data_IF_911655820290
#
_entry.id   IF_911655820290
#
_cell.length_a   1.000
_cell.length_b   1.000
_cell.length_c   1.000
_cell.angle_alpha   90.00
_cell.angle_beta   90.00
_cell.angle_gamma   90.00
#
_symmetry.space_group_name_H-M   'P 1'
#
loop_
_entity.id
_entity.type
_entity.pdbx_description
1 polymer ?
#
# COMPACT_ATOMS: atom_id res chain seq x y z
N UNK A 1 40.41 -79.84 -54.67
CA UNK A 1 39.06 -80.33 -54.49
C UNK A 1 38.09 -79.79 -53.71
N UNK A 2 36.66 -79.23 -54.54
CA UNK A 2 35.56 -78.88 -53.98
C UNK A 2 34.95 -80.74 -52.63
N UNK A 3 34.46 -80.07 -51.86
CA UNK A 3 34.30 -81.75 -51.13
C UNK A 3 33.12 -82.37 -51.28
N UNK A 4 32.63 -82.17 -52.23
CA UNK A 4 31.29 -82.70 -53.34
C UNK A 4 32.00 -83.81 -54.05
N UNK A 5 33.10 -83.51 -54.37
CA UNK A 5 34.36 -84.48 -55.20
C UNK A 5 34.97 -85.37 -54.63
N UNK A 6 34.45 -85.65 -53.33
CA UNK A 6 35.53 -86.18 -52.37
C UNK A 6 34.50 -87.39 -52.23
N UNK A 7 35.23 -88.44 -51.98
CA UNK A 7 34.33 -90.26 -51.23
C UNK A 7 33.12 -89.83 -50.37
N UNK A 8 31.95 -90.47 -50.49
CA UNK A 8 31.11 -90.34 -49.88
C UNK A 8 31.13 -90.30 -48.36
N UNK A 9 31.87 -91.72 -47.98
CA UNK A 9 32.39 -91.87 -46.98
C UNK A 9 32.47 -90.91 -46.00
N UNK A 10 33.59 -90.04 -46.79
CA UNK A 10 34.37 -89.18 -45.70
C UNK A 10 33.87 -87.88 -46.06
N UNK A 11 33.18 -87.35 -47.26
CA UNK A 11 31.49 -86.60 -47.07
C UNK A 11 30.56 -86.69 -45.68
N UNK A 12 30.33 -88.08 -45.13
CA UNK A 12 29.74 -88.30 -44.32
C UNK A 12 30.57 -87.72 -42.65
N UNK A 13 31.78 -88.62 -43.12
CA UNK A 13 32.67 -88.36 -41.57
C UNK A 13 33.17 -86.89 -41.77
N UNK A 14 33.06 -86.38 -42.83
CA UNK A 14 33.07 -84.79 -42.17
C UNK A 14 32.21 -84.37 -41.75
N UNK A 15 31.19 -84.53 -42.02
CA UNK A 15 29.90 -83.88 -41.25
C UNK A 15 29.63 -84.41 -39.87
N UNK A 16 30.02 -85.72 -39.35
CA UNK A 16 29.67 -86.08 -38.14
C UNK A 16 31.05 -85.78 -37.79
N UNK A 17 32.39 -85.16 -38.04
CA UNK A 17 33.12 -84.43 -37.06
C UNK A 17 32.77 -82.78 -36.75
N UNK A 18 31.99 -82.18 -37.78
CA UNK A 18 31.73 -80.56 -37.95
C UNK A 18 30.52 -80.77 -36.85
N UNK A 19 29.63 -81.76 -36.72
CA UNK A 19 28.63 -81.92 -35.92
C UNK A 19 29.38 -82.02 -33.98
N UNK A 20 30.66 -83.02 -34.66
CA UNK A 20 30.96 -83.27 -32.93
C UNK A 20 31.87 -81.63 -32.68
N UNK A 21 32.37 -80.89 -33.43
CA UNK A 21 33.21 -79.76 -33.46
C UNK A 21 31.96 -78.69 -33.02
N UNK A 22 30.81 -78.35 -33.87
CA UNK A 22 30.36 -76.98 -34.09
C UNK A 22 28.75 -77.29 -33.51
N UNK A 23 28.37 -78.41 -33.06
CA UNK A 23 27.00 -78.88 -33.02
C UNK A 23 26.69 -78.34 -31.04
N UNK A 24 26.11 -78.99 -30.26
CA UNK A 24 25.53 -78.46 -29.04
C UNK A 24 26.63 -78.77 -28.02
N UNK A 25 27.79 -79.60 -28.34
CA UNK A 25 28.89 -80.09 -27.43
C UNK A 25 29.77 -78.73 -26.83
N UNK A 26 29.47 -77.61 -27.98
CA UNK A 26 30.92 -76.32 -28.25
C UNK A 26 30.99 -75.86 -26.93
N UNK A 27 31.51 -75.71 -25.81
CA UNK A 27 31.66 -74.89 -24.78
C UNK A 27 33.02 -74.19 -24.78
N UNK A 28 32.48 -72.70 -24.29
CA UNK A 28 33.56 -71.42 -24.40
C UNK A 28 34.52 -71.80 -23.66
N UNK A 29 35.99 -71.16 -23.91
CA UNK A 29 37.38 -71.29 -23.32
C UNK A 29 36.99 -71.05 -22.15
N UNK A 30 37.38 -71.48 -21.05
CA UNK A 30 37.87 -71.27 -20.05
C UNK A 30 38.58 -71.22 -19.28
N UNK A 31 39.00 -70.22 -18.11
CA UNK A 31 40.01 -70.57 -17.27
C UNK A 31 39.71 -69.43 -15.83
N UNK A 32 39.96 -70.32 -15.24
CA UNK A 32 39.76 -70.46 -13.55
C UNK A 32 38.42 -70.38 -13.63
N UNK A 33 37.65 -71.51 -14.42
CA UNK A 33 36.11 -71.09 -13.67
C UNK A 33 35.20 -70.11 -14.43
N UNK A 34 36.10 -69.43 -15.55
CA UNK A 34 35.41 -67.80 -15.96
C UNK A 34 35.51 -68.12 -17.86
N UNK A 35 34.26 -68.21 -18.39
CA UNK A 35 34.49 -67.91 -19.76
C UNK A 35 35.62 -66.47 -20.26
N UNK A 36 36.47 -66.92 -21.50
CA UNK A 36 37.38 -66.22 -21.82
C UNK A 36 36.31 -65.08 -22.97
N UNK A 37 36.51 -64.19 -22.36
CA UNK A 37 36.14 -62.74 -24.04
C UNK A 37 37.19 -62.50 -25.16
N UNK A 38 36.84 -61.86 -26.22
CA UNK A 38 37.97 -61.65 -26.78
C UNK A 38 39.24 -60.99 -26.39
N UNK A 39 38.81 -59.91 -25.57
CA UNK A 39 39.86 -59.20 -25.33
C UNK A 39 40.80 -59.94 -24.04
N UNK A 40 40.41 -60.85 -22.81
CA UNK A 40 40.77 -61.59 -22.21
C UNK A 40 41.81 -62.64 -22.82
N UNK A 41 41.30 -63.27 -24.32
CA UNK A 41 42.09 -64.14 -24.92
C UNK A 41 43.37 -63.57 -25.45
N UNK A 42 42.64 -62.16 -26.34
CA UNK A 42 43.66 -61.70 -26.89
C UNK A 42 45.28 -61.64 -26.19
N UNK A 43 44.74 -60.85 -24.45
CA UNK A 43 45.84 -60.60 -23.46
C UNK A 43 46.43 -61.90 -23.27
N UNK A 44 45.76 -62.86 -23.47
CA UNK A 44 46.88 -64.04 -22.86
C UNK A 44 47.55 -64.67 -23.76
N UNK A 45 46.88 -64.60 -25.42
CA UNK A 45 48.04 -64.55 -25.81
C UNK A 45 49.62 -64.07 -26.15
N UNK A 46 49.25 -61.99 -25.84
CA UNK A 46 50.10 -61.39 -25.88
C UNK A 46 51.47 -61.95 -24.76
N UNK A 47 50.47 -62.20 -23.42
CA UNK A 47 51.77 -62.49 -22.73
C UNK A 47 52.12 -63.74 -22.57
N UNK A 48 51.69 -64.42 -23.31
CA UNK A 48 52.52 -66.24 -23.80
C UNK A 48 53.44 -65.77 -24.72
N UNK A 49 53.06 -65.01 -25.77
CA UNK A 49 54.05 -64.62 -27.13
C UNK A 49 55.37 -63.90 -26.17
N UNK A 50 55.06 -62.88 -25.33
CA UNK A 50 55.93 -62.14 -24.97
C UNK A 50 56.96 -62.79 -24.21
N UNK A 51 56.46 -63.59 -23.02
CA UNK A 51 57.59 -64.84 -22.65
C UNK A 51 58.39 -65.49 -23.40
N UNK A 52 58.02 -65.88 -24.49
CA UNK A 52 58.42 -67.03 -25.39
C UNK A 52 59.26 -66.22 -26.16
N UNK A 53 59.25 -65.02 -26.38
CA UNK A 53 60.11 -64.06 -27.06
C UNK A 53 61.35 -63.33 -26.28
N UNK A 54 60.83 -63.19 -25.03
CA UNK A 54 61.91 -62.70 -24.27
C UNK A 54 62.74 -64.10 -23.37
N UNK A 55 62.95 -65.08 -24.22
CA UNK A 55 63.65 -66.57 -23.79
C UNK A 55 63.12 -67.16 -22.71
N UNK A 56 61.83 -66.88 -22.01
CA UNK A 56 60.79 -67.15 -20.91
C UNK A 56 60.55 -68.04 -21.07
N UNK A 57 60.00 -68.95 -19.92
CA UNK A 57 58.89 -69.53 -19.59
C UNK A 57 57.19 -69.43 -19.53
N UNK A 58 56.39 -69.62 -20.21
CA UNK A 58 54.84 -68.81 -20.22
C UNK A 58 54.33 -69.07 -18.73
N UNK A 59 54.45 -68.17 -17.67
CA UNK A 59 53.43 -68.24 -16.54
C UNK A 59 51.77 -68.26 -16.69
N UNK A 60 51.11 -69.28 -16.86
CA UNK A 60 49.57 -69.07 -16.94
C UNK A 60 48.91 -68.15 -15.93
N UNK A 61 49.27 -68.38 -14.45
CA UNK A 61 48.85 -67.94 -13.28
C UNK A 61 49.00 -66.12 -13.64
N UNK A 62 50.45 -65.47 -13.78
CA UNK A 62 50.81 -64.21 -13.95
C UNK A 62 50.09 -63.68 -15.10
N UNK A 63 50.17 -64.12 -16.41
CA UNK A 63 49.61 -63.61 -17.71
C UNK A 63 48.04 -64.11 -16.98
N UNK A 64 47.31 -64.62 -16.67
CA UNK A 64 46.00 -64.40 -15.66
C UNK A 64 45.97 -62.75 -15.00
N UNK A 65 46.65 -63.03 -14.12
CA UNK A 65 47.07 -61.86 -13.11
C UNK A 65 46.44 -60.66 -13.59
N UNK A 66 47.32 -60.46 -14.86
CA UNK A 66 47.50 -59.43 -15.39
C UNK A 66 46.36 -59.18 -16.46
N UNK A 67 45.72 -59.64 -16.88
CA UNK A 67 44.71 -59.58 -17.99
C UNK A 67 43.21 -59.60 -16.96
N UNK A 68 43.23 -60.14 -15.72
CA UNK A 68 41.82 -60.09 -14.85
C UNK A 68 41.97 -58.71 -13.85
N UNK A 69 43.01 -57.91 -13.86
CA UNK A 69 43.65 -56.86 -13.27
C UNK A 69 43.29 -55.83 -14.27
N UNK A 70 43.21 -56.03 -15.60
CA UNK A 70 43.27 -55.06 -16.64
C UNK A 70 41.75 -55.06 -17.28
N UNK A 71 41.09 -56.24 -16.97
CA UNK A 71 39.54 -55.79 -17.50
C UNK A 71 38.93 -55.12 -16.29
N UNK A 72 39.39 -55.61 -14.95
CA UNK A 72 38.96 -55.07 -13.52
C UNK A 72 39.10 -53.20 -13.87
N UNK A 73 40.17 -52.51 -14.48
CA UNK A 73 40.11 -51.60 -14.45
C UNK A 73 39.61 -50.70 -15.37
N UNK A 74 39.18 -51.84 -16.57
CA UNK A 74 38.13 -50.98 -17.60
C UNK A 74 36.95 -51.00 -17.04
N UNK A 75 36.62 -52.08 -16.48
CA UNK A 75 35.24 -52.53 -15.07
C UNK A 75 35.35 -50.87 -14.23
N UNK A 76 35.98 -50.61 -13.94
CA UNK A 76 36.22 -49.84 -12.92
C UNK A 76 35.77 -48.15 -13.70
N UNK A 77 36.46 -48.12 -14.54
CA UNK A 77 36.31 -47.09 -15.74
C UNK A 77 35.14 -46.51 -16.29
N UNK A 78 34.58 -47.90 -16.67
CA UNK A 78 33.23 -47.98 -17.15
C UNK A 78 31.92 -47.43 -16.46
N UNK A 79 32.31 -48.09 -15.11
CA UNK A 79 31.21 -48.06 -13.81
C UNK A 79 31.47 -46.49 -13.23
N UNK A 80 32.90 -45.54 -13.60
CA UNK A 80 32.78 -44.52 -12.86
C UNK A 80 32.09 -43.37 -14.04
N UNK A 81 31.75 -44.05 -14.96
CA UNK A 81 31.65 -43.21 -16.63
C UNK A 81 30.07 -43.14 -16.34
N UNK A 82 29.82 -44.10 -16.17
CA UNK A 82 27.77 -44.22 -16.03
C UNK A 82 27.12 -44.13 -14.86
N UNK A 83 28.45 -43.66 -13.82
CA UNK A 83 27.76 -43.00 -12.68
C UNK A 83 27.62 -41.85 -13.14
N UNK A 84 29.12 -40.87 -13.50
CA UNK A 84 28.74 -39.80 -13.64
C UNK A 84 27.92 -39.33 -14.99
N UNK A 85 27.60 -40.91 -15.90
CA UNK A 85 26.74 -39.68 -17.00
C UNK A 85 25.46 -40.04 -16.09
N UNK A 86 24.49 -40.94 -15.51
CA UNK A 86 23.29 -40.37 -14.72
C UNK A 86 23.00 -39.43 -13.46
N UNK A 87 24.59 -39.10 -12.91
CA UNK A 87 24.13 -37.60 -12.77
C UNK A 87 24.12 -36.47 -13.00
N UNK A 88 24.65 -36.60 -14.33
CA UNK A 88 24.57 -35.65 -15.67
C UNK A 88 23.28 -35.43 -16.08
N UNK A 89 22.68 -36.39 -15.72
CA UNK A 89 21.12 -36.42 -16.84
C UNK A 89 20.05 -36.05 -15.66
N UNK A 90 20.48 -35.48 -14.66
CA UNK A 90 19.48 -35.37 -13.09
C UNK A 90 19.03 -33.75 -13.70
N UNK A 91 17.81 -33.47 -13.64
CA UNK A 91 17.60 -32.10 -13.76
C UNK A 91 17.40 -30.92 -12.51
N UNK A 92 18.50 -30.83 -12.53
CA UNK A 92 18.94 -29.71 -11.32
C UNK A 92 17.97 -28.53 -11.06
N UNK A 93 17.34 -28.10 -10.29
CA UNK A 93 18.09 -27.76 -8.77
C UNK A 93 16.63 -29.11 -8.28
N UNK A 94 17.14 -30.28 -7.32
CA UNK A 94 16.35 -31.23 -6.88
C UNK A 94 16.10 -30.53 -5.72
N UNK A 95 15.39 -31.35 -4.72
CA UNK A 95 15.29 -30.82 -2.91
C UNK A 95 16.15 -32.75 -2.33
N UNK A 96 16.84 -31.88 -1.35
CA UNK A 96 17.75 -32.90 -0.71
C UNK A 96 17.36 -34.37 -0.62
N UNK A 97 16.04 -34.83 0.04
CA UNK A 97 15.32 -36.08 -0.34
C UNK A 97 15.75 -36.63 -1.70
N UNK A 98 14.94 -36.13 -3.06
CA UNK A 98 15.72 -36.87 -4.20
C UNK A 98 16.71 -37.00 -4.33
N UNK A 99 17.64 -35.88 -4.32
CA UNK A 99 19.04 -35.81 -4.75
C UNK A 99 19.72 -36.81 -4.17
N UNK A 100 19.55 -36.79 -3.11
CA UNK A 100 20.36 -37.97 -1.95
C UNK A 100 19.81 -39.35 -2.52
N UNK A 101 18.09 -39.83 -3.13
CA UNK A 101 17.62 -40.72 -3.38
C UNK A 101 18.00 -40.50 -4.94
N UNK A 102 18.44 -40.10 -5.83
CA UNK A 102 18.88 -40.18 -6.81
C UNK A 102 21.00 -40.90 -7.16
N UNK A 103 21.09 -39.89 -6.50
CA UNK A 103 22.73 -40.42 -6.20
C UNK A 103 23.06 -42.14 -5.58
N UNK A 104 22.34 -42.12 -5.00
CA UNK A 104 21.98 -43.37 -4.02
C UNK A 104 22.31 -44.78 -5.17
N UNK A 105 21.11 -44.04 -5.81
CA UNK A 105 20.51 -45.71 -7.09
C UNK A 105 21.67 -45.23 -8.22
N UNK A 106 22.07 -44.11 -8.69
CA UNK A 106 23.08 -43.99 -9.25
C UNK A 106 24.24 -44.95 -8.77
N UNK A 107 24.80 -44.63 -8.10
CA UNK A 107 25.96 -45.14 -6.80
C UNK A 107 25.83 -47.00 -6.60
N UNK A 108 24.70 -47.30 -6.69
CA UNK A 108 24.38 -48.94 -6.52
C UNK A 108 24.31 -49.30 -7.79
N UNK A 109 23.90 -48.68 -8.88
CA UNK A 109 23.97 -49.27 -10.24
C UNK A 109 25.20 -49.54 -10.79
N UNK A 110 26.26 -47.97 -10.16
CA UNK A 110 27.82 -48.09 -10.87
C UNK A 110 28.17 -49.35 -10.58
N UNK A 111 28.15 -49.69 -9.13
CA UNK A 111 28.86 -50.62 -8.32
C UNK A 111 28.17 -51.74 -8.38
N UNK A 112 27.09 -51.69 -9.04
CA UNK A 112 26.36 -53.09 -9.48
C UNK A 112 26.96 -53.90 -10.74
N UNK A 113 27.66 -52.67 -11.95
CA UNK A 113 27.86 -52.91 -13.30
C UNK A 113 29.54 -53.39 -12.95
N UNK A 114 29.93 -52.44 -11.89
CA UNK A 114 31.63 -53.17 -11.11
C UNK A 114 31.29 -54.54 -11.17
N UNK A 115 30.83 -55.14 -10.12
CA UNK A 115 30.92 -56.18 -9.52
C UNK A 115 30.40 -57.56 -10.82
N UNK A 116 29.55 -56.89 -11.54
CA UNK A 116 29.51 -58.08 -13.02
C UNK A 116 30.61 -57.96 -13.54
N UNK A 117 31.23 -57.23 -14.15
CA UNK A 117 32.41 -57.32 -15.09
C UNK A 117 33.82 -57.63 -14.14
N UNK A 118 33.82 -57.09 -12.86
CA UNK A 118 35.42 -57.52 -11.75
C UNK A 118 35.54 -58.92 -11.93
N UNK A 119 37.04 -58.87 -12.11
CA UNK A 119 37.68 -60.34 -12.17
C UNK A 119 39.08 -60.43 -11.80
N UNK A 120 39.45 -61.14 -10.46
CA UNK A 120 40.71 -61.66 -9.89
C UNK A 120 40.61 -60.83 -8.65
N UNK A 121 42.18 -61.10 -8.36
CA UNK A 121 42.27 -60.55 -6.60
C UNK A 121 42.24 -59.12 -6.64
N UNK A 122 42.60 -58.45 -7.92
CA UNK A 122 42.85 -56.80 -7.66
C UNK A 122 40.93 -55.98 -7.63
N UNK A 123 40.30 -57.17 -7.90
CA UNK A 123 39.16 -56.42 -8.05
C UNK A 123 38.34 -55.76 -6.51
N UNK A 124 38.67 -56.49 -5.56
CA UNK A 124 38.16 -55.45 -4.06
C UNK A 124 38.87 -54.27 -4.04
N UNK A 125 40.37 -54.09 -4.38
CA UNK A 125 41.04 -52.95 -4.40
C UNK A 125 40.02 -51.92 -4.87
N UNK A 126 40.08 -52.25 -6.34
CA UNK A 126 39.62 -51.67 -7.67
C UNK A 126 38.10 -50.93 -7.00
N UNK A 127 37.23 -51.21 -5.94
CA UNK A 127 36.07 -51.60 -6.03
C UNK A 127 35.90 -50.17 -4.79
N UNK A 128 37.34 -50.46 -4.23
CA UNK A 128 37.12 -49.15 -3.11
C UNK A 128 37.90 -47.77 -3.77
N UNK A 129 38.67 -47.72 -5.22
CA UNK A 129 39.01 -46.92 -5.64
C UNK A 129 37.55 -46.21 -6.49
N UNK A 130 36.87 -47.06 -6.98
CA UNK A 130 35.53 -46.50 -8.13
C UNK A 130 34.74 -45.88 -7.13
N UNK A 131 34.81 -46.46 -5.30
CA UNK A 131 33.33 -45.79 -4.40
C UNK A 131 34.61 -44.55 -3.81
N UNK A 132 35.68 -44.50 -3.67
CA UNK A 132 36.10 -42.75 -3.70
C UNK A 132 36.07 -42.03 -4.98
N UNK A 133 36.24 -42.21 -5.77
CA UNK A 133 36.03 -41.52 -7.35
C UNK A 133 34.70 -41.05 -7.54
N UNK A 134 33.80 -42.13 -6.94
CA UNK A 134 32.32 -41.31 -7.31
C UNK A 134 32.07 -40.44 -6.01
N UNK A 135 32.59 -40.19 -5.05
CA UNK A 135 32.82 -39.50 -3.62
C UNK A 135 32.70 -38.15 -4.15
N UNK A 136 34.03 -37.79 -4.90
CA UNK A 136 34.42 -36.60 -5.71
C UNK A 136 32.93 -36.27 -6.70
N UNK A 137 32.85 -36.98 -7.59
CA UNK A 137 32.02 -37.00 -8.72
C UNK A 137 30.31 -36.30 -7.66
N UNK A 138 30.24 -37.53 -6.40
CA UNK A 138 28.94 -36.63 -5.83
C UNK A 138 28.74 -35.72 -5.40
N UNK A 139 30.04 -34.70 -4.66
CA UNK A 139 30.53 -33.69 -3.98
C UNK A 139 30.34 -33.34 -4.91
N UNK A 140 30.79 -32.86 -5.88
CA UNK A 140 30.58 -32.06 -7.29
C UNK A 140 28.96 -32.17 -8.03
N UNK A 141 28.52 -33.18 -7.70
CA UNK A 141 26.82 -32.50 -7.88
C UNK A 141 26.10 -32.15 -6.83
N UNK A 142 26.29 -32.31 -5.85
CA UNK A 142 26.09 -31.55 -4.24
C UNK A 142 25.92 -30.34 -4.81
N UNK A 143 27.21 -29.41 -4.84
CA UNK A 143 27.66 -28.26 -4.74
C UNK A 143 26.91 -27.50 -6.20
N UNK A 144 26.86 -28.13 -7.24
CA UNK A 144 26.20 -27.87 -8.40
C UNK A 144 24.75 -27.89 -8.38
N UNK A 145 23.65 -28.45 -7.30
CA UNK A 145 22.71 -28.76 -6.56
C UNK A 145 22.36 -27.02 -6.24
N UNK A 146 22.64 -27.01 -5.25
CA UNK A 146 23.23 -26.12 -4.23
C UNK A 146 23.18 -24.42 -5.16
N UNK A 147 24.18 -24.99 -5.96
CA UNK A 147 24.28 -23.40 -6.88
C UNK A 147 23.58 -22.94 -7.46
N UNK A 148 22.72 -23.86 -7.93
CA UNK A 148 21.21 -23.85 -9.30
C UNK A 148 20.06 -23.38 -8.53
N UNK A 149 19.89 -24.10 -7.51
CA UNK A 149 18.72 -24.13 -5.99
C UNK A 149 18.56 -22.40 -5.65
N UNK A 150 19.95 -22.38 -5.37
CA UNK A 150 19.90 -20.61 -4.97
C UNK A 150 19.34 -19.77 -6.11
N UNK A 151 20.11 -19.88 -6.94
CA UNK A 151 19.97 -18.89 -8.53
C UNK A 151 18.88 -19.14 -9.26
N UNK A 152 17.88 -20.31 -8.76
CA UNK A 152 16.40 -20.22 -9.11
C UNK A 152 15.71 -19.79 -8.02
N UNK A 153 16.12 -20.01 -6.64
CA UNK A 153 15.38 -19.57 -5.84
C UNK A 153 15.18 -18.02 -6.06
N UNK A 154 16.12 -17.23 -5.84
CA UNK A 154 16.79 -15.85 -5.78
C UNK A 154 15.84 -14.99 -6.93
N UNK A 155 15.95 -15.84 -8.11
CA UNK A 155 15.13 -15.50 -9.64
C UNK A 155 13.83 -15.43 -9.10
N UNK A 156 13.43 -16.63 -9.07
CA UNK A 156 11.60 -16.56 -8.69
C UNK A 156 11.12 -15.52 -7.57
N UNK A 157 11.93 -15.02 -6.43
CA UNK A 157 11.58 -14.31 -5.59
C UNK A 157 11.48 -13.18 -5.91
N UNK A 158 12.74 -12.36 -6.72
CA UNK A 158 12.15 -11.19 -7.63
C UNK A 158 11.71 -10.86 -8.28
N UNK A 159 11.09 -12.16 -9.16
CA UNK A 159 9.89 -12.23 -10.28
C UNK A 159 8.54 -11.72 -9.04
N UNK A 160 8.17 -12.84 -8.28
CA UNK A 160 7.14 -12.83 -7.43
C UNK A 160 6.73 -11.23 -6.33
N UNK A 161 8.09 -11.04 -6.34
CA UNK A 161 7.85 -9.96 -5.44
C UNK A 161 7.81 -8.32 -6.33
N UNK A 162 8.40 -8.75 -7.84
CA UNK A 162 8.31 -7.38 -8.95
C UNK A 162 6.90 -7.19 -9.31
N UNK A 163 6.33 -8.52 -9.45
CA UNK A 163 4.72 -9.06 -10.10
C UNK A 163 3.65 -8.53 -8.96
N UNK A 164 3.74 -9.06 -7.85
CA UNK A 164 2.89 -9.30 -6.78
C UNK A 164 3.29 -8.06 -5.86
N UNK A 165 3.92 -7.28 -5.18
CA UNK A 165 4.41 -6.48 -4.03
C UNK A 165 4.79 -5.15 -4.31
N UNK A 166 5.84 -4.96 -5.18
CA UNK A 166 6.65 -3.75 -5.98
C UNK A 166 5.32 -2.84 -6.68
N UNK A 167 4.57 -3.33 -7.48
CA UNK A 167 3.54 -2.12 -7.91
C UNK A 167 2.96 -1.30 -6.69
N UNK A 168 2.55 -2.34 -5.65
CA UNK A 168 1.53 -1.25 -5.14
C UNK A 168 2.14 -1.05 -3.79
N UNK A 169 3.79 -1.28 -3.82
CA UNK A 169 4.58 0.09 -3.16
C UNK A 169 4.74 0.94 -3.63
N UNK A 170 4.66 1.06 -5.18
CA UNK A 170 4.73 1.94 -5.91
C UNK A 170 4.07 3.33 -6.68
N UNK A 171 2.94 1.95 -6.88
CA UNK A 171 1.69 3.19 -6.46
C UNK A 171 1.58 4.27 -5.08
N UNK A 172 1.60 5.57 -5.80
CA UNK A 172 2.33 6.59 -4.94
C UNK A 172 1.27 7.54 -4.94
N UNK A 173 0.08 7.37 -5.09
CA UNK A 173 -1.31 8.48 -5.44
C UNK A 173 -2.50 8.17 -4.66
N UNK A 174 -2.55 9.21 -3.70
CA UNK A 174 -3.27 9.00 -3.08
C UNK A 174 -5.05 9.46 -3.21
N UNK A 175 -5.18 8.76 -4.70
CA UNK A 175 -7.06 8.52 -5.24
C UNK A 175 -6.68 7.71 -5.76
N UNK A 176 -5.82 6.52 -5.92
CA UNK A 176 -6.22 5.62 -6.53
C UNK A 176 -5.76 4.34 -5.76
N UNK A 177 -7.28 3.32 -5.86
CA UNK A 177 -7.09 2.14 -4.86
C UNK A 177 -6.42 1.40 -5.16
N UNK A 178 -4.80 1.33 -5.75
CA UNK A 178 -3.87 0.55 -6.06
C UNK A 178 -2.92 0.10 -5.28
N UNK A 179 -2.52 0.63 -4.19
CA UNK A 179 -1.50 0.74 -2.93
C UNK A 179 -2.41 -0.38 -2.19
N UNK A 180 -1.22 -0.49 -0.89
CA UNK A 180 -1.47 -0.97 0.25
C UNK A 180 -2.69 -0.11 1.09
N UNK A 181 -3.44 -0.46 1.50
CA UNK A 181 -4.45 0.03 2.19
C UNK A 181 -3.75 0.39 3.94
N UNK A 182 -3.68 -0.80 4.28
CA UNK A 182 -2.93 -1.17 5.71
C UNK A 182 -2.07 -2.22 5.82
N UNK A 183 -1.15 -2.22 7.30
CA UNK A 183 -0.14 -3.26 7.26
C UNK A 183 -1.22 -4.71 7.41
N UNK A 184 -2.78 -4.84 7.69
CA UNK A 184 -2.95 -5.83 7.90
C UNK A 184 -3.06 -6.73 5.74
N UNK A 185 -3.76 -5.56 5.05
CA UNK A 185 -3.41 -5.78 3.56
C UNK A 185 -2.23 -6.19 3.37
N UNK A 186 -1.24 -6.01 3.61
CA UNK A 186 0.13 -5.84 3.17
C UNK A 186 0.86 -7.13 3.59
N UNK A 187 0.30 -7.23 5.00
CA UNK A 187 0.57 -8.71 5.12
C UNK A 187 -0.31 -9.96 4.82
N UNK A 188 -0.96 -9.84 4.02
CA UNK A 188 -2.15 -10.88 3.46
C UNK A 188 -1.43 -11.40 2.48
N UNK A 189 -1.00 -10.15 1.78
CA UNK A 189 -0.58 -9.75 0.45
C UNK A 189 1.13 -11.28 0.24
N UNK A 190 1.55 -10.50 1.58
CA UNK A 190 3.28 -11.22 1.93
C UNK A 190 2.96 -12.30 1.89
N UNK A 191 1.91 -12.86 2.55
CA UNK A 191 1.65 -14.44 2.87
C UNK A 191 1.73 -15.51 1.71
N UNK A 192 0.71 -14.74 0.45
CA UNK A 192 0.07 -15.12 -0.66
C UNK A 192 1.64 -15.57 -1.33
N UNK A 193 2.26 -14.24 -1.41
CA UNK A 193 3.59 -14.22 -1.96
C UNK A 193 4.69 -15.43 -1.88
N UNK A 194 4.77 -15.32 -0.14
CA UNK A 194 5.74 -16.98 0.14
C UNK A 194 4.79 -17.92 0.10
N UNK A 195 3.46 -18.51 0.34
CA UNK A 195 2.52 -19.32 -0.12
C UNK A 195 3.29 -19.46 -2.23
N UNK A 196 2.85 -18.83 -2.70
CA UNK A 196 3.22 -18.73 -4.24
C UNK A 196 4.75 -18.96 -4.69
N UNK A 197 5.84 -18.41 -3.99
CA UNK A 197 6.97 -19.32 -3.93
C UNK A 197 7.37 -20.62 -3.12
N UNK A 198 6.90 -20.86 -2.18
CA UNK A 198 6.84 -22.13 -1.54
C UNK A 198 6.35 -23.15 -2.41
N UNK A 199 5.13 -22.59 -3.42
CA UNK A 199 4.59 -24.41 -4.30
C UNK A 199 5.54 -24.43 -5.57
N UNK A 200 6.74 -23.24 -5.89
CA UNK A 200 7.47 -23.17 -7.15
C UNK A 200 8.52 -23.39 -6.72
N UNK A 201 9.40 -22.96 -5.66
CA UNK A 201 10.71 -22.84 -5.32
C UNK A 201 11.04 -24.58 -4.89
N UNK A 202 12.17 -25.38 -5.23
CA UNK A 202 12.80 -26.38 -5.17
C UNK A 202 14.35 -25.96 -4.75
N UNK A 203 15.06 -27.43 -4.08
CA UNK A 203 16.56 -27.49 -3.56
C UNK A 203 16.20 -26.94 -2.00
N UNK A 204 17.60 -27.01 -1.70
CA UNK A 204 17.88 -26.90 -0.19
C UNK A 204 18.39 -25.18 -0.33
N UNK A 205 18.10 -24.46 -1.04
CA UNK A 205 18.51 -23.15 -0.62
C UNK A 205 16.69 -22.31 -0.82
N UNK A 206 16.09 -23.14 -0.78
CA UNK A 206 14.42 -22.43 -0.60
C UNK A 206 14.11 -21.68 0.58
N UNK A 207 14.86 -22.09 2.10
CA UNK A 207 14.29 -21.26 3.07
C UNK A 207 14.81 -19.88 3.62
N UNK A 208 16.34 -20.76 2.97
CA UNK A 208 17.46 -19.56 3.12
C UNK A 208 17.24 -18.34 2.17
N UNK A 209 16.88 -18.50 1.20
CA UNK A 209 16.69 -17.54 -0.06
C UNK A 209 15.72 -16.57 0.40
N UNK A 210 14.55 -17.40 1.09
CA UNK A 210 13.26 -16.72 1.50
C UNK A 210 13.43 -15.95 2.27
N UNK A 211 14.15 -16.60 3.73
CA UNK A 211 14.75 -15.59 4.69
C UNK A 211 15.12 -14.44 4.27
N UNK A 212 16.19 -14.64 4.02
CA UNK A 212 17.47 -13.31 3.95
C UNK A 212 16.74 -12.19 2.77
N UNK A 213 16.06 -12.38 1.62
CA UNK A 213 15.17 -11.99 0.88
C UNK A 213 13.83 -10.99 1.44
N UNK A 214 13.05 -12.08 2.51
CA UNK A 214 12.57 -11.53 3.02
C UNK A 214 12.95 -10.51 4.24
N UNK A 215 13.58 -10.48 4.69
CA UNK A 215 14.03 -10.25 5.32
C UNK A 215 15.07 -8.26 5.45
N UNK A 216 15.35 -8.16 4.06
CA UNK A 216 15.77 -6.84 3.45
C UNK A 216 14.03 -6.61 3.14
N UNK A 217 13.58 -7.26 2.20
CA UNK A 217 12.54 -6.91 1.42
C UNK A 217 11.15 -6.17 2.37
N UNK A 218 11.42 -6.87 3.60
CA UNK A 218 9.96 -6.83 4.38
C UNK A 218 10.14 -5.54 5.01
N UNK A 219 11.66 -5.28 5.14
CA UNK A 219 11.85 -3.71 6.42
C UNK A 219 11.79 -2.69 5.66
N UNK A 220 12.25 -3.20 3.67
CA UNK A 220 11.97 -2.16 3.04
C UNK A 220 10.76 -1.60 2.57
N UNK A 221 9.99 -2.18 2.13
CA UNK A 221 8.56 -2.11 2.18
C UNK A 221 7.57 -1.73 3.74
N UNK A 222 8.16 -1.86 4.81
CA UNK A 222 7.52 -1.48 6.07
C UNK A 222 7.73 0.00 6.28
N UNK A 223 9.20 0.40 6.13
CA UNK A 223 9.71 1.50 5.44
C UNK A 223 9.16 2.45 5.03
N UNK A 224 8.92 2.13 3.65
CA UNK A 224 8.20 2.91 2.54
C UNK A 224 6.60 2.95 3.31
N UNK A 225 6.20 2.36 3.93
CA UNK A 225 4.49 2.37 4.25
C UNK A 225 4.34 3.21 5.18
N UNK A 226 5.23 2.97 6.36
CA UNK A 226 5.43 4.15 7.39
C UNK A 226 5.74 5.44 7.58
N UNK A 227 6.77 5.80 6.35
CA UNK A 227 6.77 7.05 5.87
C UNK A 227 6.01 7.64 5.21
N UNK A 228 4.72 6.72 4.74
CA UNK A 228 3.46 7.12 3.53
C UNK A 228 2.42 7.93 5.28
N UNK A 229 2.46 6.87 5.88
CA UNK A 229 1.55 7.11 7.15
C UNK A 229 2.04 8.37 7.88
N UNK A 230 3.07 8.53 7.96
CA UNK A 230 3.54 9.85 8.80
C UNK A 230 3.68 10.96 7.62
N UNK A 231 3.82 11.18 6.36
CA UNK A 231 3.03 12.19 5.78
C UNK A 231 1.63 12.33 5.57
N UNK A 232 0.60 11.42 5.72
CA UNK A 232 -0.54 11.37 6.10
C UNK A 232 -1.43 12.14 7.10
N UNK A 233 -0.20 12.09 8.28
CA UNK A 233 -0.66 13.04 9.93
C UNK A 233 -0.38 13.98 9.44
N UNK A 234 0.80 14.11 8.42
CA UNK A 234 1.33 15.54 8.66
C UNK A 234 0.45 16.52 8.03
N UNK A 235 -0.14 16.15 6.63
CA UNK A 235 -0.80 16.62 5.81
C UNK A 235 -2.54 16.78 6.23
N UNK A 236 -2.48 16.13 7.74
CA UNK A 236 -3.87 16.09 8.51
C UNK A 236 -3.60 17.44 9.61
N UNK A 237 -2.59 17.19 10.00
CA UNK A 237 -1.92 18.19 10.81
C UNK A 237 -2.01 19.55 10.53
N UNK A 238 -1.37 19.30 9.56
CA UNK A 238 -1.14 21.20 8.50
C UNK A 238 -2.69 21.72 8.03
N UNK A 239 -3.25 20.83 7.87
CA UNK A 239 -4.72 21.10 7.72
C UNK A 239 -5.62 21.74 9.01
N UNK A 240 -5.66 20.85 9.74
CA UNK A 240 -6.26 21.40 11.45
C UNK A 240 -5.40 22.59 11.52
N UNK A 241 -3.88 22.63 11.95
CA UNK A 241 -3.58 24.27 12.28
C UNK A 241 -3.93 25.12 11.34
N UNK A 242 -4.82 24.79 10.51
CA UNK A 242 -4.74 25.83 9.48
C UNK A 242 -6.40 26.53 10.13
N UNK A 243 -7.11 25.07 9.77
CA UNK A 243 -8.73 25.45 10.59
C UNK A 243 -8.39 26.09 12.12
N UNK A 244 -7.35 25.89 12.71
CA UNK A 244 -7.42 26.55 13.88
C UNK A 244 -7.34 27.96 14.04
N UNK A 245 -6.37 28.40 12.97
CA UNK A 245 -5.59 29.40 12.55
C UNK A 245 -7.26 30.67 12.03
N UNK A 246 -7.96 29.77 11.34
CA UNK A 246 -9.21 30.51 11.28
C UNK A 246 -10.33 30.85 11.90
N UNK A 247 -10.48 29.22 12.62
CA UNK A 247 -11.63 29.69 14.01
C UNK A 247 -10.97 30.80 15.10
N UNK A 248 -10.03 31.11 15.28
CA UNK A 248 -8.78 31.97 15.76
C UNK A 248 -8.98 33.41 15.54
N UNK A 249 -9.09 33.56 14.55
CA UNK A 249 -9.12 35.03 13.72
C UNK A 249 -10.58 35.42 13.82
N UNK A 250 -11.80 34.56 13.50
CA UNK A 250 -12.94 34.73 13.75
C UNK A 250 -13.33 34.60 15.04
N UNK A 251 -12.99 34.03 16.02
CA UNK A 251 -13.30 34.46 17.29
C UNK A 251 -12.43 35.85 17.87
N UNK A 252 -11.37 36.16 17.39
CA UNK A 252 -10.92 37.62 17.77
C UNK A 252 -11.90 38.62 17.21
N UNK A 253 -12.66 38.85 15.98
CA UNK A 253 -13.76 39.07 15.46
C UNK A 253 -14.94 39.53 15.76
N UNK A 254 -15.18 38.03 16.47
CA UNK A 254 -16.32 38.20 17.44
C UNK A 254 -16.10 39.26 18.68
N UNK A 255 -14.89 38.99 19.08
CA UNK A 255 -14.38 39.46 20.54
C UNK A 255 -14.15 41.07 20.36
N UNK A 256 -14.10 41.37 19.35
CA UNK A 256 -13.97 42.98 19.15
C UNK A 256 -15.57 43.24 18.65
N UNK A 257 -16.40 42.42 18.38
CA UNK A 257 -17.69 43.32 17.89
C UNK A 257 -18.35 42.43 19.55
N UNK A 258 -18.25 42.10 20.02
CA UNK A 258 -18.70 41.89 21.47
C UNK A 258 -18.09 43.24 22.46
N UNK A 259 -16.97 43.64 22.59
CA UNK A 259 -16.67 45.19 23.05
C UNK A 259 -17.40 46.29 22.54
N UNK A 260 -17.73 46.38 21.50
CA UNK A 260 -18.30 47.67 20.63
C UNK A 260 -19.30 47.20 21.37
N UNK A 261 -20.26 46.35 21.54
CA UNK A 261 -21.39 46.49 21.82
C UNK A 261 -21.16 46.81 23.54
N UNK A 262 -20.42 46.28 24.33
CA UNK A 262 -20.48 46.57 25.68
C UNK A 262 -20.56 47.93 25.93
N UNK A 263 -19.43 49.17 25.33
CA UNK A 263 -19.16 50.13 25.38
C UNK A 263 -20.75 51.03 25.04
N UNK A 264 -21.30 50.15 24.08
CA UNK A 264 -22.38 51.09 23.21
C UNK A 264 -23.94 50.81 24.28
N UNK A 265 -23.73 49.76 24.98
CA UNK A 265 -24.56 49.39 25.60
C UNK A 265 -24.26 50.24 27.24
N UNK A 266 -23.25 50.43 27.66
CA UNK A 266 -22.99 51.56 28.93
C UNK A 266 -22.85 52.70 28.76
N UNK A 267 -22.99 53.48 27.39
CA UNK A 267 -22.97 54.49 26.88
C UNK A 267 -24.68 55.24 27.03
N UNK A 268 -25.11 54.13 25.95
CA UNK A 268 -27.04 53.84 26.59
C UNK A 268 -27.33 54.41 27.50
N UNK A 269 -26.86 53.55 28.51
CA UNK A 269 -26.75 53.00 29.93
C UNK A 269 -26.74 54.55 30.63
N UNK A 270 -26.00 55.27 30.25
CA UNK A 270 -25.50 57.04 30.48
C UNK A 270 -26.53 57.69 30.35
N UNK A 271 -27.26 57.62 28.79
CA UNK A 271 -27.37 58.34 28.25
C UNK A 271 -29.21 58.26 29.10
N UNK A 272 -29.63 56.86 29.07
CA UNK A 272 -30.99 56.84 29.69
C UNK A 272 -30.98 57.03 31.18
N UNK A 273 -30.13 57.68 32.01
CA UNK A 273 -29.89 57.73 32.99
C UNK A 273 -29.95 59.54 33.84
N UNK A 274 -29.35 59.86 32.45
CA UNK A 274 -29.31 61.39 31.85
C UNK A 274 -30.84 61.60 32.08
N UNK A 275 -31.03 61.27 30.95
CA UNK A 275 -32.80 61.41 30.42
C UNK A 275 -33.77 61.04 31.67
N UNK A 276 -33.18 60.06 32.60
CA UNK A 276 -34.80 59.42 33.46
C UNK A 276 -34.25 61.32 34.76
N UNK A 277 -32.81 61.35 34.94
CA UNK A 277 -32.65 62.53 36.04
C UNK A 277 -33.34 63.97 35.59
N UNK A 278 -33.47 64.60 34.03
CA UNK A 278 -33.76 65.32 33.19
C UNK A 278 -35.30 65.46 33.81
N UNK A 279 -36.09 64.19 33.26
CA UNK A 279 -37.66 63.89 33.27
C UNK A 279 -38.17 64.70 34.58
N UNK A 280 -37.05 64.01 35.79
CA UNK A 280 -37.70 63.72 37.24
C UNK A 280 -37.76 65.18 37.47
N UNK A 281 -36.57 66.47 37.01
CA UNK A 281 -36.15 67.66 37.07
C UNK A 281 -37.74 68.11 36.33
N UNK A 282 -37.59 68.12 35.24
CA UNK A 282 -39.08 68.53 34.47
C UNK A 282 -40.17 68.71 35.25
N UNK A 283 -40.18 67.32 35.34
CA UNK A 283 -41.74 66.86 36.22
C UNK A 283 -42.16 67.33 37.72
N UNK A 284 -40.84 67.48 38.33
CA UNK A 284 -40.79 68.40 39.62
C UNK A 284 -41.09 70.10 39.37
N UNK A 285 -40.48 70.41 38.05
CA UNK A 285 -40.64 72.03 37.63
C UNK A 285 -41.98 72.13 37.47
N UNK A 286 -42.76 71.24 36.59
CA UNK A 286 -43.99 71.20 36.11
C UNK A 286 -45.33 71.15 37.08
N UNK A 287 -44.86 70.53 38.34
CA UNK A 287 -45.32 70.17 39.65
C UNK A 287 -45.51 71.75 40.03
N UNK A 288 -44.28 72.09 40.39
CA UNK A 288 -44.32 73.80 41.00
C UNK A 288 -44.91 74.53 40.14
N UNK A 289 -45.29 74.29 39.42
CA UNK A 289 -45.85 75.11 38.33
C UNK A 289 -47.11 75.26 38.40
N UNK A 290 -47.72 73.86 37.76
CA UNK A 290 -48.97 73.55 38.63
C UNK A 290 -49.62 74.16 40.07
N UNK A 291 -48.80 73.72 41.10
CA UNK A 291 -48.74 74.39 42.23
C UNK A 291 -48.88 76.23 42.18
N UNK A 292 -48.36 76.32 41.82
CA UNK A 292 -48.48 78.00 41.05
C UNK A 292 -49.20 78.68 40.75
N UNK A 293 -49.88 77.70 39.87
CA UNK A 293 -51.38 78.25 39.10
C UNK A 293 -52.35 78.25 39.81
N UNK A 294 -52.40 76.82 40.73
CA UNK A 294 -53.28 76.70 41.37
C UNK A 294 -53.37 77.64 42.69
N UNK A 295 -52.20 78.56 43.04
CA UNK A 295 -52.35 79.00 43.97
C UNK A 295 -52.93 80.52 43.69
N UNK A 296 -52.06 81.13 42.47
CA UNK A 296 -51.93 82.26 41.45
C UNK A 296 -54.02 82.14 41.19
N UNK A 297 -54.87 80.96 41.00
CA UNK A 297 -55.74 80.74 40.75
C UNK A 297 -56.89 81.12 41.92
N UNK A 298 -56.33 80.29 42.93
CA UNK A 298 -56.85 80.61 44.67
C UNK A 298 -56.71 82.24 44.97
N UNK A 299 -55.88 82.98 44.61
CA UNK A 299 -55.85 84.06 45.04
C UNK A 299 -56.68 85.19 43.79
N UNK A 300 -57.05 84.59 43.18
CA UNK A 300 -57.66 85.21 41.63
C UNK A 300 -59.23 84.88 42.29
N UNK A 301 -59.67 83.61 43.00
CA UNK A 301 -60.89 83.70 43.27
C UNK A 301 -60.96 84.32 44.74
N UNK A 302 -60.16 84.65 45.98
CA UNK A 302 -60.36 85.22 46.53
C UNK A 302 -60.39 86.88 46.30
N UNK A 303 -59.87 87.12 45.41
CA UNK A 303 -60.19 88.77 44.53
C UNK A 303 -61.19 88.85 44.41
N UNK A 304 -61.83 88.07 43.71
CA UNK A 304 -63.19 88.18 43.13
C UNK A 304 -64.09 88.42 43.95
N UNK A 305 -64.49 87.00 45.18
CA UNK A 305 -64.92 87.26 46.18
C UNK A 305 -64.55 88.48 46.98
N UNK A 306 -63.87 89.04 47.09
CA UNK A 306 -63.92 90.23 47.55
C UNK A 306 -64.67 91.52 46.97
N UNK A 307 -64.06 90.85 45.48
CA UNK A 307 -64.85 92.26 44.68
C UNK A 307 -66.22 92.06 44.33
N UNK A 308 -66.89 90.54 44.72
CA UNK A 308 -68.47 90.55 44.95
C UNK A 308 -68.97 91.35 46.20
N UNK A 309 -68.49 91.06 47.53
CA UNK A 309 -68.96 92.07 48.94
C UNK A 309 -68.62 93.13 48.29
N UNK A 310 -68.55 94.01 47.84
CA UNK A 310 -68.02 95.08 48.14
C UNK A 310 -69.65 95.83 46.98
N UNK A 311 -70.40 95.30 46.24
CA UNK A 311 -70.79 95.66 44.80
C UNK A 311 -72.15 95.11 44.80
N UNK A 312 -72.82 95.06 46.42
CA UNK A 312 -73.60 94.92 46.76
C UNK A 312 -75.05 96.20 47.04
N UNK A 313 -74.39 97.16 47.75
CA UNK A 313 -74.93 98.08 48.19
C UNK A 313 -74.91 99.50 47.49
N UNK A 314 -74.92 99.93 45.92
CA UNK A 314 -75.54 101.08 45.73
C UNK A 314 -75.73 101.09 43.76
N UNK A 315 -76.89 101.33 43.25
CA UNK A 315 -77.84 100.85 42.52
C UNK A 315 -77.30 102.05 41.32
N UNK A 316 -77.67 101.44 40.24
CA UNK A 316 -77.96 101.97 38.68
C UNK A 316 -78.00 103.61 38.68
N UNK A 317 -77.12 103.83 37.61
CA UNK A 317 -77.57 104.65 36.22
C UNK A 317 -76.31 105.02 35.25
N UNK A 318 -76.08 104.65 33.98
CA UNK A 318 -75.64 104.96 32.55
C UNK A 318 -74.92 106.34 32.64
N UNK A 319 -73.82 106.21 31.46
CA UNK A 319 -73.25 105.84 30.38
C UNK A 319 -72.39 106.14 29.75
N UNK A 320 -71.50 105.38 28.80
CA UNK A 320 -71.32 105.72 27.42
C UNK A 320 -70.12 106.70 27.28
N UNK A 321 -68.86 106.80 26.83
CA UNK A 321 -67.93 106.21 25.44
C UNK A 321 -66.70 106.34 25.26
N UNK A 322 -66.43 105.31 24.85
CA UNK A 322 -64.82 105.35 23.78
C UNK A 322 -63.65 106.09 24.34
N UNK A 323 -62.25 105.58 24.16
CA UNK A 323 -61.64 104.29 22.81
C UNK A 323 -60.37 104.24 23.52
N UNK A 324 -59.50 103.43 23.14
CA UNK A 324 -58.50 102.57 21.80
C UNK A 324 -57.37 102.37 22.54
N UNK A 325 -57.58 100.57 22.53
CA UNK A 325 -56.33 100.13 21.56
C UNK A 325 -55.04 100.59 21.52
N UNK A 326 -53.81 100.05 21.75
CA UNK A 326 -53.63 98.54 20.53
C UNK A 326 -51.97 98.15 21.69
N UNK A 327 -51.69 96.72 21.87
CA UNK A 327 -50.59 95.69 21.75
C UNK A 327 -50.66 94.45 22.11
N UNK A 328 -50.24 93.82 21.44
CA UNK A 328 -50.19 92.47 21.55
C UNK A 328 -51.40 91.59 21.29
N UNK A 329 -51.75 91.75 20.08
CA UNK A 329 -52.68 90.78 18.78
C UNK A 329 -52.28 91.08 17.49
N UNK A 330 -50.98 91.44 16.94
CA UNK A 330 -50.48 91.17 15.68
C UNK A 330 -49.12 89.95 15.74
N UNK A 331 -48.57 89.45 17.11
CA UNK A 331 -47.58 88.44 16.77
C UNK A 331 -48.64 86.62 16.85
N UNK A 332 -49.45 87.05 17.75
CA UNK A 332 -50.54 85.99 18.40
C UNK A 332 -50.79 85.19 16.67
N UNK A 333 -51.61 85.89 15.82
CA UNK A 333 -52.07 85.43 14.29
C UNK A 333 -50.71 85.01 13.43
N UNK A 334 -49.72 86.33 13.71
CA UNK A 334 -48.48 85.21 12.54
C UNK A 334 -47.91 84.54 13.46
N UNK A 335 -48.02 83.61 14.26
CA UNK A 335 -47.16 82.28 14.87
C UNK A 335 -48.23 81.51 14.37
N UNK A 336 -49.35 81.74 15.20
CA UNK A 336 -50.48 80.44 14.05
C UNK A 336 -50.56 80.37 12.62
N UNK A 337 -50.55 81.69 12.17
CA UNK A 337 -50.20 80.94 10.47
C UNK A 337 -49.21 80.74 10.10
N UNK A 338 -47.73 80.41 10.40
CA UNK A 338 -47.15 80.30 10.68
C UNK A 338 -46.87 78.46 10.96
N UNK A 339 -47.85 78.47 11.83
CA UNK A 339 -47.53 76.88 12.18
C UNK A 339 -48.06 76.62 11.78
N UNK A 340 -50.00 76.96 11.11
CA UNK A 340 -50.92 76.63 10.17
C UNK A 340 -50.23 75.93 8.90
N UNK A 341 -48.93 76.94 8.43
CA UNK A 341 -48.41 76.77 6.94
C UNK A 341 -47.93 75.25 6.96
N UNK A 342 -46.66 75.41 8.32
CA UNK A 342 -45.90 74.17 8.46
C UNK A 342 -46.73 72.69 8.77
N UNK A 343 -47.29 72.99 9.30
CA UNK A 343 -48.91 71.08 9.94
C UNK A 343 -49.52 71.25 8.49
N UNK A 344 -49.64 72.01 7.33
CA UNK A 344 -49.78 71.72 5.94
C UNK A 344 -48.61 71.37 5.22
N UNK A 345 -47.86 71.87 5.24
CA UNK A 345 -46.53 71.37 4.80
C UNK A 345 -46.16 70.10 5.13
N UNK A 346 -46.09 69.59 6.17
CA UNK A 346 -46.49 68.03 6.88
C UNK A 346 -46.60 67.65 6.58
N UNK A 347 -48.23 67.84 6.73
CA UNK A 347 -49.39 66.99 6.14
C UNK A 347 -49.28 66.36 4.50
N UNK A 348 -49.32 67.85 3.55
CA UNK A 348 -48.56 67.67 2.29
C UNK A 348 -47.58 66.50 1.95
N UNK A 349 -46.16 66.77 2.53
CA UNK A 349 -44.85 65.79 2.56
C UNK A 349 -45.11 64.48 2.87
N UNK A 350 -45.79 64.09 4.09
CA UNK A 350 -46.05 62.85 4.82
C UNK A 350 -47.57 61.78 3.61
N UNK A 351 -47.96 63.43 2.93
CA UNK A 351 -49.28 62.52 1.48
C UNK A 351 -48.61 62.05 0.52
N UNK A 352 -47.57 63.02 0.07
CA UNK A 352 -46.68 63.07 -1.14
C UNK A 352 -45.65 61.46 -0.49
N UNK A 353 -44.76 61.81 0.94
CA UNK A 353 -44.49 60.15 1.12
C UNK A 353 -44.89 58.84 1.44
N UNK A 354 -45.82 59.07 1.18
CA UNK A 354 -47.25 57.78 0.97
C UNK A 354 -47.71 57.60 -0.09
N UNK A 355 -47.83 58.74 -0.84
CA UNK A 355 -47.92 58.32 -2.48
C UNK A 355 -47.04 57.52 -3.08
N UNK A 356 -45.21 58.24 -3.01
CA UNK A 356 -44.16 57.78 -3.59
C UNK A 356 -44.16 56.16 -2.55
N UNK A 357 -44.46 55.98 -1.55
CA UNK A 357 -44.28 55.21 -0.83
C UNK A 357 -45.71 53.26 -1.15
N UNK A 358 -46.27 53.69 -1.72
CA UNK A 358 -47.31 53.12 -2.27
C UNK A 358 -46.87 52.95 -3.87
N UNK A 359 -46.43 54.13 -4.54
CA UNK A 359 -45.85 53.84 -5.89
C UNK A 359 -44.38 52.57 -5.46
N UNK A 360 -43.59 53.16 -4.72
CA UNK A 360 -42.57 51.71 -4.71
C UNK A 360 -42.94 50.40 -4.22
N UNK A 361 -43.97 50.40 -3.52
CA UNK A 361 -44.72 49.30 -3.20
C UNK A 361 -45.30 48.43 -4.65
N UNK A 362 -46.01 49.41 -5.24
CA UNK A 362 -46.46 48.71 -6.60
C UNK A 362 -45.15 48.25 -7.67
N UNK A 363 -44.55 49.34 -7.83
CA UNK A 363 -43.11 49.07 -8.52
C UNK A 363 -42.08 47.87 -8.42
N UNK A 364 -42.32 47.35 -7.32
CA UNK A 364 -41.70 46.33 -6.82
C UNK A 364 -42.82 45.05 -7.01
N UNK A 365 -43.79 44.63 -7.26
CA UNK A 365 -44.27 44.06 -7.43
C UNK A 365 -45.26 43.57 -9.03
N UNK A 366 -44.48 44.32 -10.06
CA UNK A 366 -44.65 44.25 -11.62
C UNK A 366 -44.08 43.82 -12.27
N UNK A 367 -43.66 42.41 -12.84
CA UNK A 367 -42.71 41.28 -13.61
C UNK A 367 -42.25 42.19 -15.04
N UNK A 368 -41.38 41.90 -15.11
CA UNK A 368 -40.65 41.56 -16.57
C UNK A 368 -40.43 42.81 -17.60
N UNK A 369 -39.04 42.40 -18.05
CA UNK A 369 -38.53 42.63 -19.44
C UNK A 369 -38.30 44.26 -20.51
N UNK A 370 -37.17 44.12 -20.88
CA UNK A 370 -37.13 44.46 -22.38
C UNK A 370 -36.57 45.86 -22.29
N UNK A 371 -34.74 45.52 -22.67
CA UNK A 371 -34.69 46.56 -23.72
C UNK A 371 -34.83 48.07 -24.44
N UNK A 372 -33.98 48.58 -24.26
CA UNK A 372 -32.56 48.71 -25.15
C UNK A 372 -32.25 50.50 -25.56
N UNK A 373 -31.19 50.57 -25.31
CA UNK A 373 -30.34 51.46 -25.66
C UNK A 373 -30.64 52.26 -27.17
N UNK A 374 -30.10 53.42 -26.86
CA UNK A 374 -29.54 54.71 -28.14
C UNK A 374 -29.05 55.63 -27.34
#
# INVERSE_FOLDING_TARGET
>A
MPIADLRLDFQQQLSDVKQIVYGDSLQPKMLQGKPLNGSMFAGLLQAYVAAINSGGVPVIMSAWEGVTASESRKAMTTAAEAFRKSLSALELPLDDEDLVEAIKDAEEQAVAQYRAAALGASASKLEVDLCKRMEDDKAACTRNNAAQSKEMCERLLQVLYADQIQPKLTSANDNDSGGFADMQQFSREWLAFRDAYLKKARGGAKLECLLTFSEAKYAEAMRIMLSRQEEGYEKKIRTLQGDVSKVKEELGSVGGREQIYKEQIEQMQLQSSQIMSEKVRFEAESQAQRERIADLESLLQDETATKQHVNTERKKSTGLKLTGEIEINSELARIKSEYERVVQEKERQEMELNLLSEECQQLRKGHTCGCTIS
#
